data_IF_956534298125
#
_entry.id   IF_956534298125
#
_cell.length_a   1.000
_cell.length_b   1.000
_cell.length_c   1.000
_cell.angle_alpha   90.00
_cell.angle_beta   90.00
_cell.angle_gamma   90.00
#
_symmetry.space_group_name_H-M   'P 1'
#
loop_
_entity.id
_entity.type
_entity.pdbx_description
1 polymer ?
#
# COMPACT_ATOMS: atom_id res chain seq x y z
N UNK A 1 14.49 -9.01 13.27
CA UNK A 1 14.21 -7.65 13.12
C UNK A 1 14.26 -6.92 11.89
N UNK A 2 14.24 -5.67 12.10
CA UNK A 2 14.23 -5.08 10.53
C UNK A 2 15.02 -3.72 10.96
N UNK A 3 15.89 -3.39 10.42
CA UNK A 3 16.57 -1.73 11.09
C UNK A 3 16.69 -1.37 9.77
N UNK A 4 15.98 -0.05 9.52
CA UNK A 4 16.03 0.66 8.10
C UNK A 4 16.80 2.20 8.28
N UNK A 5 18.11 1.88 7.38
CA UNK A 5 19.23 3.26 7.71
C UNK A 5 18.80 4.07 7.03
N UNK A 6 18.89 5.29 7.21
CA UNK A 6 18.64 6.58 6.69
C UNK A 6 19.93 7.82 7.09
N UNK A 7 19.95 8.80 5.56
CA UNK A 7 20.60 9.77 6.31
C UNK A 7 19.82 11.23 6.66
N UNK A 8 19.75 12.38 7.29
CA UNK A 8 18.87 13.34 7.34
C UNK A 8 20.21 14.84 6.95
N UNK A 9 18.83 15.85 7.45
CA UNK A 9 19.60 17.05 7.29
C UNK A 9 21.69 16.39 8.07
N UNK A 10 22.47 17.63 7.34
CA UNK A 10 23.43 17.60 8.37
C UNK A 10 23.82 18.22 8.80
N UNK A 11 23.25 19.13 9.72
CA UNK A 11 23.02 19.80 10.98
C UNK A 11 22.48 18.90 12.44
N UNK A 12 21.77 17.65 12.21
CA UNK A 12 21.11 16.82 12.71
C UNK A 12 22.60 16.13 13.67
N UNK A 13 21.69 15.40 15.13
CA UNK A 13 22.96 14.97 15.47
C UNK A 13 21.83 13.19 15.38
N UNK A 14 22.89 12.18 15.42
CA UNK A 14 22.41 10.95 14.98
C UNK A 14 21.01 10.31 15.74
N UNK A 15 19.53 9.82 15.32
CA UNK A 15 18.81 9.18 15.90
C UNK A 15 18.84 7.83 15.57
N UNK A 16 17.99 6.99 17.07
CA UNK A 16 17.59 5.72 16.52
C UNK A 16 16.18 5.97 17.70
N UNK A 17 16.26 4.92 17.15
CA UNK A 17 14.22 4.59 18.70
C UNK A 17 15.06 4.50 19.94
N UNK A 18 14.08 4.72 21.36
CA UNK A 18 12.40 4.82 20.84
C UNK A 18 11.91 5.86 20.17
N UNK A 19 10.72 5.26 19.52
CA UNK A 19 10.23 6.51 18.66
C UNK A 19 9.19 7.75 19.39
N UNK A 20 8.81 8.82 18.83
CA UNK A 20 8.17 9.71 19.42
C UNK A 20 6.69 9.30 19.02
N UNK A 21 5.47 9.60 19.72
CA UNK A 21 3.86 9.64 19.79
C UNK A 21 2.94 10.04 18.14
N UNK A 22 2.57 9.57 18.03
CA UNK A 22 1.77 8.70 18.31
C UNK A 22 2.16 7.80 17.71
N UNK A 23 1.68 6.16 18.48
CA UNK A 23 1.71 4.87 17.86
C UNK A 23 0.67 4.66 17.34
N UNK A 24 0.68 3.92 16.34
CA UNK A 24 -0.37 2.69 15.79
C UNK A 24 -0.89 1.89 16.56
N UNK A 25 -2.31 1.86 16.69
CA UNK A 25 -2.59 1.21 17.64
C UNK A 25 -2.55 -0.79 17.83
N UNK A 26 -2.03 -0.93 16.74
CA UNK A 26 -1.84 -2.60 16.27
C UNK A 26 -0.22 -2.80 16.55
N UNK A 27 0.23 -2.10 16.49
CA UNK A 27 1.81 -2.12 17.12
C UNK A 27 1.91 -2.84 18.57
N UNK A 28 2.29 -3.53 18.67
CA UNK A 28 2.28 -5.06 19.92
C UNK A 28 2.78 -3.66 21.05
N UNK A 29 2.52 -4.18 22.50
CA UNK A 29 3.23 -3.61 23.66
C UNK A 29 4.65 -3.93 23.44
N UNK A 30 4.83 -5.50 23.26
CA UNK A 30 6.49 -5.94 23.14
C UNK A 30 6.57 -5.40 21.79
N UNK A 31 6.60 -5.35 20.76
CA UNK A 31 7.18 -4.42 19.73
C UNK A 31 7.39 -2.96 20.08
N UNK A 32 6.65 -2.45 20.71
CA UNK A 32 7.57 -0.50 21.91
C UNK A 32 8.19 -0.95 22.66
N UNK A 33 8.39 -1.73 23.77
CA UNK A 33 8.81 -2.75 24.69
C UNK A 33 10.40 -2.43 24.17
N UNK A 34 10.56 -3.61 23.02
CA UNK A 34 11.58 -3.77 22.43
C UNK A 34 12.49 -2.59 21.19
N UNK A 35 11.75 -1.82 21.24
CA UNK A 35 12.54 -0.35 20.71
C UNK A 35 13.27 0.12 21.90
N UNK A 36 12.77 0.58 23.08
CA UNK A 36 13.44 0.64 24.18
C UNK A 36 15.05 -0.19 24.26
N UNK A 37 14.33 -1.45 24.35
CA UNK A 37 15.62 -2.43 24.31
C UNK A 37 17.07 -1.87 23.85
N UNK A 38 16.50 -2.06 22.27
CA UNK A 38 17.71 -1.60 21.18
C UNK A 38 17.84 -0.15 21.63
N UNK A 39 17.47 0.85 21.77
CA UNK A 39 17.74 2.37 22.11
C UNK A 39 18.70 2.09 23.26
N UNK A 40 18.52 1.28 24.47
CA UNK A 40 19.37 1.02 25.26
C UNK A 40 21.03 0.42 25.06
N UNK A 41 20.87 -0.17 24.81
CA UNK A 41 22.32 -0.57 23.55
C UNK A 41 23.19 0.33 22.98
N UNK A 42 22.47 1.17 21.93
CA UNK A 42 22.56 2.29 20.88
C UNK A 42 23.39 3.06 22.33
N UNK A 43 22.54 3.62 23.16
CA UNK A 43 23.07 5.15 23.99
C UNK A 43 23.87 4.33 24.75
N UNK A 44 24.39 3.83 25.24
CA UNK A 44 25.61 2.84 25.75
C UNK A 44 26.51 2.71 25.01
N UNK A 45 26.71 2.56 23.34
CA UNK A 45 27.39 2.81 22.33
C UNK A 45 28.15 4.26 22.01
N UNK A 46 26.83 5.00 22.01
CA UNK A 46 27.15 6.72 21.75
C UNK A 46 27.75 7.32 22.42
N UNK A 47 26.93 6.99 23.86
CA UNK A 47 27.90 7.62 25.46
C UNK A 47 29.03 7.23 25.73
N UNK A 48 29.96 5.95 25.04
CA UNK A 48 31.19 5.97 25.16
C UNK A 48 32.05 6.54 24.61
N UNK A 49 31.85 6.71 23.07
CA UNK A 49 32.27 7.23 22.26
C UNK A 49 31.93 9.47 22.15
N UNK A 50 30.98 9.65 23.27
CA UNK A 50 30.62 11.09 23.41
C UNK A 50 29.89 11.50 21.62
N UNK A 51 29.16 10.19 21.45
CA UNK A 51 28.32 11.11 20.16
C UNK A 51 27.06 11.18 20.40
N UNK A 52 26.59 12.70 20.10
CA UNK A 52 25.58 13.05 19.87
C UNK A 52 24.39 12.23 19.42
N UNK A 53 22.99 11.59 19.70
CA UNK A 53 22.20 11.47 19.69
C UNK A 53 20.52 12.03 20.22
N UNK A 54 19.74 11.67 18.98
CA UNK A 54 18.19 12.04 19.97
C UNK A 54 17.33 10.56 20.01
N UNK A 55 16.16 10.93 20.50
CA UNK A 55 15.18 9.64 20.55
C UNK A 55 13.86 10.55 21.11
N UNK A 56 12.45 9.94 20.39
CA UNK A 56 11.13 10.23 20.55
C UNK A 56 11.10 11.88 20.10
N UNK A 57 11.39 12.54 19.84
CA UNK A 57 11.21 13.91 19.22
C UNK A 57 10.29 14.09 17.94
N UNK A 58 11.08 13.21 17.06
CA UNK A 58 10.40 13.79 15.37
C UNK A 58 9.37 12.31 15.23
N UNK A 59 10.01 11.09 14.95
CA UNK A 59 9.88 10.22 13.97
C UNK A 59 8.52 9.31 15.05
N UNK A 60 7.56 9.11 14.87
CA UNK A 60 6.49 8.17 14.93
C UNK A 60 6.06 7.06 14.70
N UNK A 61 5.54 6.31 15.34
CA UNK A 61 4.95 5.13 14.45
C UNK A 61 3.45 5.06 13.98
N UNK A 62 2.65 5.86 13.72
CA UNK A 62 1.57 5.58 13.18
C UNK A 62 1.07 5.27 11.90
N UNK A 63 1.69 5.82 10.58
CA UNK A 63 1.71 5.57 9.46
C UNK A 63 1.87 4.35 9.26
N UNK A 64 1.26 3.52 8.29
CA UNK A 64 1.52 2.13 7.71
C UNK A 64 2.41 2.12 6.50
N UNK A 65 3.51 2.97 6.43
CA UNK A 65 4.54 3.40 5.29
C UNK A 65 5.51 3.58 5.19
N UNK A 66 6.52 3.43 6.75
CA UNK A 66 7.30 3.85 7.65
C UNK A 66 8.43 2.15 7.47
N UNK A 67 9.57 2.14 7.22
CA UNK A 67 10.73 1.14 7.02
C UNK A 67 10.22 0.73 8.66
N UNK A 68 9.76 0.93 9.89
CA UNK A 68 10.02 0.52 10.63
C UNK A 68 8.37 -0.04 11.27
N UNK A 69 7.22 0.46 11.03
CA UNK A 69 5.79 0.03 10.81
C UNK A 69 5.12 -0.62 9.91
N UNK A 70 6.31 -0.16 8.64
CA UNK A 70 5.76 -1.79 7.81
C UNK A 70 5.75 -3.43 8.09
N UNK A 71 7.32 -3.45 8.58
CA UNK A 71 7.75 -4.68 9.24
C UNK A 71 7.05 -5.03 10.35
N UNK A 72 6.70 -4.09 10.91
CA UNK A 72 6.22 -4.31 12.29
C UNK A 72 5.28 -4.70 12.18
N UNK A 73 4.03 -4.40 11.58
CA UNK A 73 2.92 -5.05 10.86
C UNK A 73 2.76 -6.12 10.38
N UNK A 74 3.82 -6.82 9.90
CA UNK A 74 4.62 -7.81 9.61
C UNK A 74 5.06 -8.86 10.81
N UNK A 75 5.05 -8.31 11.96
CA UNK A 75 5.47 -9.10 13.59
C UNK A 75 6.67 -8.98 13.57
N UNK A 76 7.18 -8.28 12.87
CA UNK A 76 9.00 -7.66 12.72
C UNK A 76 9.10 -6.75 14.49
N UNK A 77 10.42 -6.75 15.21
CA UNK A 77 10.64 -5.20 15.55
C UNK A 77 11.01 -4.88 14.36
N UNK A 78 10.38 -3.49 14.32
CA UNK A 78 11.11 -2.79 13.49
C UNK A 78 11.78 -1.66 13.96
N UNK A 79 12.73 -0.51 13.24
CA UNK A 79 13.41 0.03 13.81
C UNK A 79 14.09 1.25 12.72
N UNK A 80 13.90 2.45 13.10
CA UNK A 80 14.54 3.94 12.15
C UNK A 80 15.56 4.36 12.41
N UNK A 81 16.71 4.27 11.69
CA UNK A 81 18.25 5.26 11.98
C UNK A 81 18.63 6.42 11.19
N UNK A 82 18.59 7.53 11.85
CA UNK A 82 18.51 8.51 10.94
C UNK A 82 20.01 8.98 11.18
N UNK A 83 20.96 9.13 10.30
CA UNK A 83 22.31 9.83 10.46
C UNK A 83 22.44 10.89 10.14
N UNK A 84 22.84 12.53 10.67
CA UNK A 84 22.83 13.74 10.06
C UNK A 84 23.99 13.71 8.56
N UNK A 85 23.81 13.81 7.83
CA UNK A 85 24.57 13.75 6.55
C UNK A 85 23.61 14.09 4.90
N UNK A 86 23.61 12.95 3.96
CA UNK A 86 23.02 12.94 3.19
C UNK A 86 23.82 13.28 2.09
N UNK A 87 23.73 13.11 0.68
CA UNK A 87 24.13 14.04 -0.62
C UNK A 87 24.87 15.32 -0.14
N UNK A 88 24.13 16.38 0.30
CA UNK A 88 24.45 18.03 0.76
C UNK A 88 25.79 17.88 1.74
N UNK A 89 25.78 16.49 2.53
CA UNK A 89 27.38 16.56 3.67
C UNK A 89 28.55 15.83 3.01
N UNK A 90 28.56 15.39 1.44
CA UNK A 90 29.40 14.51 0.73
C UNK A 90 30.50 13.84 1.87
N UNK A 91 32.10 14.53 1.80
CA UNK A 91 33.04 13.87 2.47
C UNK A 91 33.10 14.90 4.10
N UNK A 92 32.78 15.88 3.62
CA UNK A 92 32.96 16.73 5.02
C UNK A 92 32.24 17.63 4.90
N UNK A 93 31.35 18.41 5.98
CA UNK A 93 30.28 19.34 6.18
C UNK A 93 30.50 20.21 7.25
N UNK A 94 30.96 21.61 7.73
CA UNK A 94 30.93 22.46 8.36
C UNK A 94 29.55 22.45 8.99
N UNK A 95 29.43 22.39 10.22
CA UNK A 95 28.06 22.28 11.34
C UNK A 95 27.59 23.62 11.39
N UNK A 96 26.79 23.81 11.67
CA UNK A 96 26.01 25.20 11.61
C UNK A 96 26.33 25.78 13.20
N UNK A 97 26.86 24.76 14.62
CA UNK A 97 27.31 24.94 15.82
C UNK A 97 29.06 24.85 15.59
N UNK A 98 29.37 25.04 14.71
CA UNK A 98 30.88 25.37 14.26
C UNK A 98 31.68 23.93 14.12
N UNK A 99 31.02 22.70 14.37
CA UNK A 99 31.88 21.21 14.35
C UNK A 99 31.88 20.76 12.88
N UNK A 100 32.34 20.04 12.57
CA UNK A 100 32.61 19.33 11.39
C UNK A 100 32.46 17.55 11.28
N UNK A 101 31.32 17.75 10.48
CA UNK A 101 30.73 16.24 9.98
C UNK A 101 31.32 15.98 8.84
N UNK A 102 32.45 14.33 9.53
CA UNK A 102 32.91 13.88 8.21
C UNK A 102 31.68 12.47 7.75
N UNK A 103 32.56 11.86 6.66
CA UNK A 103 32.35 10.86 5.82
C UNK A 103 32.18 9.23 6.85
N UNK A 104 33.69 9.76 7.75
CA UNK A 104 33.93 8.64 8.36
C UNK A 104 33.52 8.39 9.80
N UNK A 105 32.87 9.84 10.01
CA UNK A 105 32.09 9.63 11.57
C UNK A 105 30.86 9.68 11.40
N UNK A 106 29.77 8.97 10.13
CA UNK A 106 28.63 8.44 9.62
C UNK A 106 29.00 7.25 9.32
N UNK A 107 29.81 6.90 8.64
CA UNK A 107 29.96 5.36 8.53
C UNK A 107 30.35 4.46 9.97
N UNK A 108 31.02 5.31 11.04
CA UNK A 108 31.21 4.46 12.15
C UNK A 108 30.06 4.70 12.96
N UNK A 109 29.15 5.54 13.21
CA UNK A 109 28.31 5.89 13.42
C UNK A 109 26.79 4.58 13.30
N UNK A 110 26.63 4.67 11.92
CA UNK A 110 25.89 3.64 11.37
C UNK A 110 26.52 2.36 11.78
N UNK A 111 27.84 2.11 11.81
CA UNK A 111 28.19 0.30 11.81
C UNK A 111 28.29 0.14 13.35
N UNK A 112 28.35 1.30 14.33
CA UNK A 112 28.05 1.10 16.01
C UNK A 112 26.69 0.69 16.45
N UNK A 113 25.93 1.73 15.61
CA UNK A 113 24.22 1.34 15.88
C UNK A 113 24.35 -0.19 15.22
N UNK A 114 24.56 -0.71 14.10
CA UNK A 114 24.24 -1.74 13.27
C UNK A 114 24.35 -2.92 14.43
N UNK A 115 25.97 -2.59 15.03
CA UNK A 115 26.91 -3.92 15.82
C UNK A 115 25.73 -3.70 17.19
N UNK A 116 25.18 -2.72 17.79
CA UNK A 116 24.29 -2.31 19.09
C UNK A 116 23.14 -3.30 18.97
N UNK A 117 22.53 -3.08 17.60
CA UNK A 117 21.17 -3.86 17.15
C UNK A 117 21.23 -5.25 17.15
N UNK A 118 22.07 -5.23 16.66
CA UNK A 118 23.00 -7.17 16.40
C UNK A 118 22.79 -7.53 18.06
N UNK A 119 23.60 -7.27 18.38
CA UNK A 119 24.05 -7.49 19.99
C UNK A 119 22.67 -7.81 21.02
N UNK A 120 21.76 -6.35 20.82
CA UNK A 120 20.53 -6.93 21.15
C UNK A 120 19.48 -8.05 20.71
N UNK A 121 19.78 -7.76 19.14
CA UNK A 121 19.08 -8.69 19.10
C UNK A 121 19.55 -10.66 19.26
N UNK A 122 20.65 -10.95 19.29
CA UNK A 122 21.21 -12.08 19.42
C UNK A 122 20.95 -12.32 21.15
N UNK A 123 21.26 -11.43 22.15
CA UNK A 123 21.06 -11.61 23.39
C UNK A 123 19.87 -11.84 23.98
N UNK A 124 18.71 -11.05 23.31
CA UNK A 124 17.11 -11.59 23.33
C UNK A 124 16.08 -12.57 22.49
N UNK A 125 17.19 -12.97 21.91
CA UNK A 125 16.92 -14.57 20.62
C UNK A 125 15.56 -14.74 20.95
N UNK A 126 15.68 -15.68 21.75
CA UNK A 126 14.61 -16.18 22.96
C UNK A 126 13.33 -15.52 22.73
N UNK A 127 13.39 -14.36 23.83
CA UNK A 127 12.19 -13.86 23.60
C UNK A 127 11.18 -13.18 22.26
N UNK A 128 12.46 -12.68 21.47
CA UNK A 128 11.97 -12.60 19.80
C UNK A 128 11.37 -13.57 19.27
N UNK A 129 11.74 -14.79 19.03
CA UNK A 129 11.01 -16.11 18.69
C UNK A 129 10.01 -16.43 19.07
N UNK A 130 9.86 -16.49 20.31
CA UNK A 130 8.49 -16.90 21.37
C UNK A 130 7.61 -16.15 20.85
N UNK A 131 7.86 -14.44 20.77
CA UNK A 131 7.03 -13.14 20.53
C UNK A 131 6.76 -13.50 19.27
N UNK A 132 7.59 -13.33 18.15
CA UNK A 132 7.25 -13.69 16.69
C UNK A 132 6.11 -14.49 16.77
N UNK A 133 6.40 -15.98 16.83
CA UNK A 133 5.69 -17.02 16.58
C UNK A 133 4.21 -16.70 17.53
N UNK A 134 4.00 -16.36 18.89
CA UNK A 134 2.89 -15.80 19.27
C UNK A 134 2.11 -14.69 18.12
N UNK A 135 2.85 -14.25 17.95
CA UNK A 135 1.99 -12.47 17.00
C UNK A 135 1.35 -13.57 15.56
N UNK A 136 1.86 -14.41 15.04
CA UNK A 136 1.29 -15.15 14.05
C UNK A 136 0.26 -15.96 14.20
N UNK A 137 0.28 -17.08 15.32
CA UNK A 137 -0.43 -17.58 16.11
C UNK A 137 -1.70 -16.84 16.74
N UNK A 138 -1.37 -16.00 17.11
CA UNK A 138 -2.77 -15.27 17.81
C UNK A 138 -3.30 -14.45 16.36
N UNK A 139 -3.02 -13.88 15.49
CA UNK A 139 -3.32 -13.70 14.38
C UNK A 139 -4.32 -14.65 13.96
N UNK A 140 -4.42 -15.78 13.37
CA UNK A 140 -5.23 -16.91 12.48
C UNK A 140 -6.21 -17.41 13.67
N UNK A 141 -5.78 -17.46 15.31
CA UNK A 141 -7.46 -17.83 15.68
C UNK A 141 -7.81 -16.93 16.22
N UNK A 142 -7.56 -15.89 16.93
CA UNK A 142 -7.69 -15.03 17.48
C UNK A 142 -7.47 -12.92 16.93
N UNK A 143 -7.94 -12.67 15.05
CA UNK A 143 -8.04 -11.73 15.33
C UNK A 143 -8.05 -10.46 16.01
N UNK A 144 -7.30 -9.77 15.89
CA UNK A 144 -7.44 -8.22 16.52
C UNK A 144 -8.85 -7.34 15.69
N UNK A 145 -9.44 -6.42 16.29
CA UNK A 145 -9.84 -5.11 15.62
C UNK A 145 -11.74 -5.66 15.61
N UNK A 146 -12.02 -4.43 15.31
CA UNK A 146 -13.81 -5.01 15.42
C UNK A 146 -14.38 -5.53 14.14
N UNK A 147 -13.79 -5.50 13.17
CA UNK A 147 -14.34 -6.24 12.01
C UNK A 147 -13.24 -7.78 11.69
N UNK A 148 -14.17 -8.71 11.42
CA UNK A 148 -13.39 -9.79 10.80
C UNK A 148 -13.71 -10.60 9.16
N UNK A 149 -14.28 -9.76 8.50
CA UNK A 149 -14.17 -9.70 7.08
C UNK A 149 -14.11 -8.78 6.57
N UNK A 150 -13.50 -8.53 5.48
CA UNK A 150 -13.42 -7.44 4.29
C UNK A 150 -13.91 -7.76 3.25
N UNK A 151 -15.04 -7.22 2.80
CA UNK A 151 -15.63 -7.83 1.08
C UNK A 151 -15.16 -6.74 -0.31
N UNK A 152 -14.99 -6.61 -1.42
CA UNK A 152 -14.35 -6.42 -2.11
C UNK A 152 -16.07 -6.41 -3.33
N UNK A 153 -16.67 -5.71 -3.39
CA UNK A 153 -17.76 -6.04 -5.01
C UNK A 153 -17.29 -6.29 -5.83
N UNK A 154 -17.99 -7.44 -6.54
CA UNK A 154 -17.46 -7.93 -7.77
C UNK A 154 -17.80 -7.16 -8.79
N UNK A 155 -18.67 -6.22 -8.46
CA UNK A 155 -19.46 -5.34 -9.61
C UNK A 155 -18.78 -3.87 -9.48
N UNK A 156 -17.28 -3.70 -8.86
CA UNK A 156 -16.20 -2.83 -9.20
C UNK A 156 -15.36 -2.91 -10.89
N UNK A 157 -15.02 -2.09 -11.20
CA UNK A 157 -14.07 -2.04 -12.41
C UNK A 157 -12.99 -3.22 -12.62
N UNK A 158 -12.92 -3.74 -13.49
CA UNK A 158 -11.85 -4.82 -13.71
C UNK A 158 -10.61 -4.75 -13.45
N UNK A 159 -10.61 -4.31 -14.33
CA UNK A 159 -8.56 -3.48 -13.79
C UNK A 159 -8.23 -2.93 -12.88
N UNK A 160 -9.42 -2.13 -11.51
CA UNK A 160 -9.32 -1.84 -10.46
C UNK A 160 -9.25 -3.29 -9.64
N UNK A 161 -10.10 -3.97 -9.86
CA UNK A 161 -10.07 -5.47 -9.13
C UNK A 161 -9.52 -6.14 -9.13
N UNK A 162 -8.53 -6.24 -10.78
CA UNK A 162 -7.10 -6.75 -10.66
C UNK A 162 -6.02 -6.31 -10.40
N UNK A 163 -5.61 -4.74 -10.03
CA UNK A 163 -5.04 -3.75 -9.33
C UNK A 163 -4.95 -4.46 -7.91
N UNK A 164 -6.15 -4.52 -7.35
CA UNK A 164 -6.33 -4.40 -6.13
C UNK A 164 -6.10 -6.15 -5.72
N UNK A 165 -6.33 -7.12 -6.20
CA UNK A 165 -6.01 -8.51 -5.89
C UNK A 165 -4.14 -8.83 -6.38
N UNK A 166 -3.99 -8.23 -7.56
CA UNK A 166 -2.13 -8.28 -7.25
C UNK A 166 -1.64 -7.56 -6.53
N UNK A 167 -2.06 -6.67 -5.52
CA UNK A 167 -1.22 -5.89 -4.71
C UNK A 167 -2.14 -7.02 -3.27
N UNK A 168 -2.98 -7.49 -3.22
CA UNK A 168 -3.07 -8.46 -2.25
C UNK A 168 -2.06 -9.79 -2.26
N UNK A 169 -1.51 -10.22 -3.43
CA UNK A 169 -1.18 -11.09 -3.82
C UNK A 169 0.65 -10.84 -3.40
N UNK A 170 0.93 -9.98 -3.75
CA UNK A 170 2.09 -9.26 -3.31
C UNK A 170 2.84 -8.88 -1.88
N UNK A 171 1.41 -8.60 -1.14
CA UNK A 171 1.57 -9.01 -0.06
C UNK A 171 1.16 -10.19 0.23
N UNK A 172 0.91 -11.37 -0.09
CA UNK A 172 0.57 -12.58 0.49
C UNK A 172 -0.47 -12.47 1.69
N UNK A 173 -1.26 -11.54 0.87
CA UNK A 173 -2.77 -11.21 1.85
C UNK A 173 -3.60 -12.24 1.12
N UNK A 174 -4.16 -13.61 2.25
CA UNK A 174 -5.23 -14.47 1.44
C UNK A 174 -6.33 -13.68 0.65
N UNK A 175 -6.76 -14.17 0.01
CA UNK A 175 -8.75 -13.42 -0.13
C UNK A 175 -9.58 -14.92 -0.61
N UNK A 176 -10.46 -15.35 -0.86
CA UNK A 176 -11.36 -16.00 -1.55
C UNK A 176 -12.82 -15.24 -2.05
N UNK A 177 -13.47 -16.23 -2.30
CA UNK A 177 -14.74 -15.55 -2.98
C UNK A 177 -16.07 -15.74 -2.26
N UNK A 178 -16.99 -14.68 -1.87
CA UNK A 178 -18.51 -15.26 -1.56
C UNK A 178 -18.76 -16.42 -2.57
N UNK A 179 -19.65 -17.51 -1.91
CA UNK A 179 -20.47 -18.34 -2.54
C UNK A 179 -21.82 -18.06 -2.81
N UNK A 180 -22.16 -17.44 -1.94
CA UNK A 180 -24.01 -16.79 -2.10
C UNK A 180 -24.30 -15.55 -1.86
N UNK A 181 -25.68 -15.26 -1.92
CA UNK A 181 -25.84 -13.79 -1.65
C UNK A 181 -26.17 -13.88 -0.07
N UNK A 182 -25.21 -12.94 0.96
CA UNK A 182 -25.27 -13.04 2.00
C UNK A 182 -26.34 -10.97 2.63
N UNK A 183 -27.30 -11.01 2.79
CA UNK A 183 -27.44 -9.37 3.50
C UNK A 183 -26.89 -9.31 4.71
N UNK A 184 -25.99 -8.53 5.26
CA UNK A 184 -25.75 -8.50 6.50
C UNK A 184 -25.41 -7.25 7.14
N UNK A 185 -25.38 -6.57 8.08
CA UNK A 185 -24.94 -5.26 8.87
C UNK A 185 -23.38 -4.96 8.69
N UNK A 186 -22.98 -3.75 7.94
CA UNK A 186 -21.39 -3.87 7.71
C UNK A 186 -21.24 -2.18 7.81
N UNK A 187 -19.54 -1.99 8.06
CA UNK A 187 -19.51 -0.97 7.32
C UNK A 187 -19.15 -0.33 6.16
N UNK A 188 -19.58 0.48 5.32
CA UNK A 188 -19.57 0.71 3.74
C UNK A 188 -18.97 1.68 3.60
N UNK A 189 -17.85 1.36 2.90
CA UNK A 189 -16.64 2.31 2.71
C UNK A 189 -17.23 3.95 1.68
N UNK A 190 -18.08 3.51 0.76
CA UNK A 190 -18.89 4.54 0.01
C UNK A 190 -19.49 5.37 0.80
N UNK A 191 -20.56 4.90 1.71
CA UNK A 191 -21.12 5.87 2.21
C UNK A 191 -20.92 6.30 3.72
N UNK A 192 -19.50 6.06 4.38
CA UNK A 192 -18.58 5.65 5.62
C UNK A 192 -19.68 6.01 6.57
N UNK A 193 -20.72 4.97 6.42
CA UNK A 193 -21.69 4.58 7.52
C UNK A 193 -21.51 2.96 7.91
N UNK A 194 -22.48 2.24 8.89
CA UNK A 194 -22.81 0.81 9.06
C UNK A 194 -24.34 1.19 9.02
N UNK A 195 -24.59 0.26 7.90
CA UNK A 195 -25.75 0.03 7.10
C UNK A 195 -26.15 -1.35 6.57
N UNK A 196 -27.33 -2.08 6.01
CA UNK A 196 -27.17 -2.75 5.79
C UNK A 196 -27.11 -3.39 4.28
N UNK A 197 -25.96 -4.09 4.36
CA UNK A 197 -25.27 -4.26 2.92
C UNK A 197 -25.38 -5.73 2.45
N UNK A 198 -26.03 -5.70 1.05
CA UNK A 198 -25.36 -7.12 0.35
C UNK A 198 -24.39 -7.47 -0.48
N UNK A 199 -24.17 -8.84 0.29
CA UNK A 199 -22.66 -9.51 -0.46
C UNK A 199 -23.57 -10.48 -1.38
N UNK A 200 -22.79 -10.56 -2.25
CA UNK A 200 -23.01 -11.10 -3.96
C UNK A 200 -22.24 -12.41 -3.90
N UNK A 201 -22.48 -13.38 -4.79
CA UNK A 201 -21.42 -14.82 -4.93
C UNK A 201 -20.41 -13.88 -6.09
N UNK A 202 -19.46 -14.23 -5.88
CA UNK A 202 -17.66 -13.74 -6.15
C UNK A 202 -17.58 -12.50 -6.07
N UNK A 203 -18.17 -11.84 -4.93
CA UNK A 203 -17.30 -10.80 -4.40
C UNK A 203 -16.41 -11.57 -3.92
N UNK A 204 -14.80 -10.64 -3.41
CA UNK A 204 -13.92 -10.74 -3.11
C UNK A 204 -13.92 -10.65 -1.51
N UNK A 205 -13.61 -11.39 -0.93
CA UNK A 205 -13.63 -11.85 0.97
C UNK A 205 -12.19 -11.99 1.25
N UNK A 206 -11.78 -11.05 1.96
CA UNK A 206 -10.74 -11.12 2.99
C UNK A 206 -11.01 -11.13 4.53
N UNK A 207 -10.50 -12.92 4.98
CA UNK A 207 -10.88 -13.05 6.03
C UNK A 207 -9.95 -12.48 6.73
N UNK A 208 -10.02 -11.86 8.29
CA UNK A 208 -8.94 -11.75 8.70
C UNK A 208 -8.28 -13.25 9.84
N UNK A 209 -9.04 -14.31 9.45
CA UNK A 209 -8.45 -15.46 10.15
C UNK A 209 -7.18 -15.93 9.28
N UNK A 210 -5.82 -15.60 9.39
CA UNK A 210 -5.15 -15.47 8.31
C UNK A 210 -4.04 -15.03 9.05
N UNK A 211 -2.65 -15.68 8.94
CA UNK A 211 -0.99 -15.07 9.58
C UNK A 211 -0.82 -13.70 9.15
N UNK A 212 -1.50 -12.59 8.05
CA UNK A 212 -1.52 -11.67 7.55
C UNK A 212 -2.62 -10.49 8.42
N UNK A 213 -3.09 -10.87 9.31
CA UNK A 213 -4.43 -10.54 9.95
C UNK A 213 -3.99 -8.83 10.93
N UNK A 214 -2.92 -8.95 11.29
CA UNK A 214 -2.61 -7.26 11.82
C UNK A 214 -2.20 -6.28 10.60
N UNK A 215 -2.00 -7.16 9.51
CA UNK A 215 -1.71 -6.10 8.04
C UNK A 215 -2.83 -5.76 7.55
N UNK A 216 -3.91 -6.90 7.16
CA UNK A 216 -4.73 -6.49 6.49
C UNK A 216 -6.08 -5.39 7.30
N UNK A 217 -5.80 -5.81 9.22
CA UNK A 217 -6.80 -4.80 9.69
C UNK A 217 -6.23 -3.57 9.68
N UNK A 218 -5.08 -2.84 9.60
CA UNK A 218 -4.51 -1.89 9.30
C UNK A 218 -4.43 -1.62 7.88
N UNK A 219 -4.50 -2.33 6.76
CA UNK A 219 -4.49 -1.82 5.68
C UNK A 219 -5.84 -1.67 5.08
N UNK A 220 -6.94 -2.41 5.99
CA UNK A 220 -8.57 -1.89 5.18
C UNK A 220 -9.33 -1.06 6.68
N UNK A 221 -8.65 -1.27 7.99
CA UNK A 221 -9.18 -0.35 8.81
C UNK A 221 -10.05 1.21 8.23
N UNK A 222 -11.42 1.38 8.93
CA UNK A 222 -11.38 2.57 7.49
C UNK A 222 -11.96 4.30 8.47
N UNK A 223 -10.88 3.84 9.75
CA UNK A 223 -10.88 5.03 11.01
C UNK A 223 -9.64 4.34 11.67
N UNK A 224 -8.25 4.23 11.40
CA UNK A 224 -7.58 3.89 12.19
C UNK A 224 -7.68 5.12 13.50
N UNK A 225 -7.37 4.57 15.05
CA UNK A 225 -7.50 5.03 16.46
C UNK A 225 -6.08 6.10 16.06
N UNK A 226 -6.41 7.40 16.13
CA UNK A 226 -5.34 8.54 16.22
C UNK A 226 -5.14 8.52 17.70
N UNK A 227 -4.13 8.66 18.40
CA UNK A 227 -3.56 8.59 19.80
C UNK A 227 -3.62 10.46 20.10
N UNK A 228 -2.81 11.04 19.18
CA UNK A 228 -2.18 12.33 19.18
C UNK A 228 -2.99 12.96 17.42
N UNK A 229 -2.79 14.36 17.77
CA UNK A 229 -3.26 15.01 16.03
C UNK A 229 -1.92 15.16 15.91
N UNK A 230 -1.20 15.16 16.27
CA UNK A 230 0.95 15.28 15.76
C UNK A 230 1.07 14.20 15.28
N UNK A 231 0.27 13.87 13.76
CA UNK A 231 1.19 12.72 13.36
C UNK A 231 2.47 13.18 12.13
N UNK A 232 2.99 12.64 12.13
CA UNK A 232 4.37 13.30 10.94
C UNK A 232 4.48 13.06 9.43
N UNK A 233 2.97 12.32 9.22
CA UNK A 233 2.78 11.60 8.01
C UNK A 233 0.88 11.64 7.71
N UNK A 234 0.53 10.99 7.19
CA UNK A 234 -0.51 10.80 6.51
C UNK A 234 -1.60 10.20 7.74
N UNK A 235 -2.84 9.82 7.32
CA UNK A 235 -4.07 9.24 8.54
C UNK A 235 -4.49 8.64 7.49
N UNK A 236 -5.11 8.57 6.16
CA UNK A 236 -5.42 7.95 5.68
C UNK A 236 -4.93 6.71 4.48
N UNK A 237 -5.17 5.86 4.67
CA UNK A 237 -4.35 4.81 3.66
C UNK A 237 -5.19 3.50 3.76
N UNK A 238 -6.19 3.64 4.05
CA UNK A 238 -7.18 2.08 3.48
C UNK A 238 -7.66 1.79 2.31
N UNK A 239 -7.21 0.71 1.86
CA UNK A 239 -7.17 0.00 0.24
C UNK A 239 -8.09 -0.08 -0.23
N UNK A 240 -9.62 -0.25 0.29
CA UNK A 240 -10.75 0.46 -0.64
C UNK A 240 -10.65 1.69 -0.83
N UNK A 241 -10.93 2.53 0.12
CA UNK A 241 -10.20 4.10 -0.34
C UNK A 241 -9.35 4.28 -1.83
N UNK A 242 -8.37 3.66 -1.64
CA UNK A 242 -6.81 3.79 -2.27
C UNK A 242 -7.32 3.44 -3.55
N UNK A 243 -7.77 2.24 -3.49
CA UNK A 243 -8.33 1.67 -4.95
C UNK A 243 -9.53 2.14 -5.56
N UNK A 244 -10.39 2.79 -5.10
CA UNK A 244 -11.67 3.60 -5.24
C UNK A 244 -12.80 2.27 -5.54
N UNK A 245 -12.48 1.20 -4.87
CA UNK A 245 -13.36 -0.03 -4.74
C UNK A 245 -14.16 0.23 -3.90
N UNK A 246 -15.59 -0.44 -4.04
CA UNK A 246 -16.87 -0.44 -3.10
C UNK A 246 -16.53 -1.54 -2.80
N UNK A 247 -16.31 -1.42 -1.22
CA UNK A 247 -16.09 -2.36 -0.30
C UNK A 247 -17.01 -2.38 1.28
N UNK A 248 -17.08 -3.25 1.78
CA UNK A 248 -17.70 -2.97 3.39
C UNK A 248 -16.57 -4.01 4.43
N UNK A 249 -16.82 -3.66 5.46
CA UNK A 249 -16.36 -4.31 6.70
C UNK A 249 -17.23 -4.53 7.16
N UNK A 250 -17.11 -6.31 7.56
CA UNK A 250 -18.12 -6.75 8.28
C UNK A 250 -17.55 -7.35 9.96
N UNK A 251 -18.60 -6.94 11.15
CA UNK A 251 -17.51 -7.42 12.32
C UNK A 251 -18.11 -8.97 12.11
N UNK A 252 -18.87 -9.80 11.64
CA UNK A 252 -18.67 -11.16 11.16
C UNK A 252 -18.07 -11.85 10.60
N UNK A 253 -17.57 -13.11 10.84
CA UNK A 253 -17.13 -13.97 9.83
C UNK A 253 -17.85 -14.14 8.64
N UNK A 254 -17.23 -14.20 7.40
CA UNK A 254 -17.71 -14.69 6.11
C UNK A 254 -16.72 -15.99 5.54
N UNK A 255 -17.27 -17.05 5.29
CA UNK A 255 -16.71 -18.26 4.50
C UNK A 255 -16.97 -17.84 3.15
N UNK A 256 -15.00 -17.77 2.66
CA UNK A 256 -14.40 -17.84 1.38
C UNK A 256 -14.65 -18.74 0.16
N UNK A 257 -15.54 -19.10 0.10
CA UNK A 257 -15.70 -20.47 -0.10
C UNK A 257 -16.18 -20.93 -1.56
N UNK A 258 -16.28 -19.66 -2.14
CA UNK A 258 -17.21 -19.08 -3.66
C UNK A 258 -15.77 -19.89 -4.97
N UNK A 259 -15.92 -20.43 -5.78
CA UNK A 259 -15.32 -20.03 -6.97
C UNK A 259 -14.48 -18.93 -7.32
N UNK A 260 -13.35 -18.91 -7.45
CA UNK A 260 -12.56 -18.17 -8.70
C UNK A 260 -13.35 -17.41 -9.65
N UNK A 261 -13.82 -16.15 -10.04
CA UNK A 261 -14.15 -16.06 -11.31
C UNK A 261 -12.96 -16.72 -12.22
N UNK A 262 -13.42 -16.89 -13.06
CA UNK A 262 -12.36 -17.28 -14.38
C UNK A 262 -11.72 -15.80 -14.67
N UNK A 263 -10.56 -16.16 -14.86
CA UNK A 263 -9.87 -14.51 -15.02
C UNK A 263 -10.27 -13.97 -16.41
N UNK A 264 -11.41 -12.77 -16.33
CA UNK A 264 -11.70 -11.74 -16.91
C UNK A 264 -10.32 -11.55 -18.26
N UNK A 265 -10.25 -12.21 -19.04
CA UNK A 265 -9.34 -12.10 -20.42
C UNK A 265 -10.17 -10.93 -20.53
N UNK A 266 -9.96 -9.54 -20.80
CA UNK A 266 -10.34 -8.24 -21.42
C UNK A 266 -10.48 -8.98 -22.87
N UNK A 267 -12.03 -9.45 -23.06
CA UNK A 267 -12.32 -9.51 -24.23
C UNK A 267 -12.70 -8.57 -25.16
N UNK A 268 -12.70 -7.34 -24.72
CA UNK A 268 -13.04 -6.22 -25.44
C UNK A 268 -12.46 -5.92 -26.52
N UNK A 269 -11.06 -6.03 -26.60
CA UNK A 269 -9.82 -5.82 -27.46
C UNK A 269 -9.90 -6.88 -28.86
N UNK A 270 -11.04 -7.86 -28.83
CA UNK A 270 -11.28 -8.63 -30.10
C UNK A 270 -11.94 -8.17 -31.43
N UNK A 271 -10.70 -8.83 -32.28
CA UNK A 271 -10.70 -8.86 -33.35
C UNK A 271 -12.57 -8.20 -34.09
N UNK A 272 -13.04 -7.01 -34.50
CA UNK A 272 -14.08 -7.37 -35.35
C UNK A 272 -13.52 -7.49 -36.59
N UNK A 273 -14.89 -8.56 -37.46
CA UNK A 273 -14.32 -8.43 -38.57
C UNK A 273 -14.32 -7.65 -39.39
N UNK A 274 -15.20 -6.12 -38.90
CA UNK A 274 -15.31 -4.58 -39.63
C UNK A 274 -14.38 -3.80 -39.07
N UNK A 275 -13.60 -2.65 -40.19
CA UNK A 275 -12.63 -1.87 -39.90
C UNK A 275 -13.07 -0.74 -39.08
N UNK A 276 -13.65 -0.33 -37.76
CA UNK A 276 -13.93 0.20 -36.83
C UNK A 276 -13.65 1.62 -37.11
N UNK A 277 -14.41 2.58 -36.86
CA UNK A 277 -14.32 4.16 -36.97
C UNK A 277 -13.62 4.88 -36.03
N UNK A 278 -13.93 4.13 -34.73
CA UNK A 278 -13.46 4.31 -33.75
C UNK A 278 -13.39 3.56 -32.58
N UNK A 279 -12.08 3.39 -31.34
CA UNK A 279 -12.28 3.03 -30.29
C UNK A 279 -12.83 3.78 -28.87
N UNK A 280 -13.68 3.28 -28.12
CA UNK A 280 -13.90 3.88 -27.07
C UNK A 280 -13.31 3.14 -25.79
N UNK A 281 -12.43 3.70 -24.94
CA UNK A 281 -12.25 3.41 -23.63
C UNK A 281 -12.88 4.12 -22.20
N UNK A 282 -13.61 3.51 -21.66
CA UNK A 282 -14.62 4.66 -20.46
C UNK A 282 -12.63 4.93 -19.32
N UNK A 283 -13.05 6.13 -18.71
CA UNK A 283 -12.68 7.09 -17.90
C UNK A 283 -11.96 6.57 -16.85
N UNK A 284 -11.99 5.50 -16.09
CA UNK A 284 -12.60 4.64 -14.23
C UNK A 284 -11.61 4.68 -13.41
N UNK A 285 -10.69 4.41 -13.89
CA UNK A 285 -9.48 3.83 -13.14
C UNK A 285 -7.94 4.50 -13.69
N UNK A 286 -6.57 4.32 -12.26
CA UNK A 286 -5.44 4.23 -13.15
C UNK A 286 -4.58 3.41 -14.09
N UNK A 287 -5.57 2.66 -14.50
CA UNK A 287 -4.68 1.71 -15.79
C UNK A 287 -5.22 2.31 -17.06
N UNK A 288 -6.22 3.19 -17.05
CA UNK A 288 -7.03 3.89 -18.47
C UNK A 288 -5.83 5.49 -18.27
N UNK A 289 -5.27 5.81 -17.22
CA UNK A 289 -4.05 7.18 -17.47
C UNK A 289 -2.94 6.00 -17.63
N UNK A 290 -2.74 5.33 -17.21
CA UNK A 290 -1.54 4.30 -18.02
C UNK A 290 -1.88 4.12 -19.45
N UNK A 291 -2.61 3.61 -19.92
CA UNK A 291 -3.02 3.00 -21.38
C UNK A 291 -3.50 4.26 -21.83
N UNK A 292 -3.71 5.71 -21.61
CA UNK A 292 -3.68 7.08 -22.55
C UNK A 292 -2.13 7.65 -22.30
N UNK A 293 -1.30 6.97 -21.59
CA UNK A 293 -0.42 7.62 -21.33
C UNK A 293 0.88 6.74 -22.74
N UNK A 294 0.45 5.71 -22.31
CA UNK A 294 0.86 4.85 -24.05
C UNK A 294 0.33 4.87 -25.23
N UNK A 295 -0.88 5.21 -25.31
CA UNK A 295 -0.95 5.71 -26.37
C UNK A 295 -0.34 7.46 -26.89
N UNK A 296 0.04 8.29 -26.25
CA UNK A 296 0.48 9.51 -26.22
C UNK A 296 1.99 9.40 -26.42
N UNK A 297 2.87 8.37 -25.82
CA UNK A 297 3.76 7.94 -26.15
C UNK A 297 4.61 7.69 -27.47
N UNK A 298 3.35 6.71 -28.22
CA UNK A 298 3.03 6.30 -29.29
C UNK A 298 2.57 7.21 -30.52
N UNK A 299 2.35 8.32 -30.57
CA UNK A 299 1.96 9.86 -30.95
C UNK A 299 0.59 9.60 -31.18
N UNK A 300 -0.43 8.52 -30.86
CA UNK A 300 -1.75 8.12 -31.00
C UNK A 300 -2.35 9.26 -30.32
N UNK A 301 -2.87 10.29 -31.50
CA UNK A 301 -3.86 11.69 -30.78
C UNK A 301 -5.48 10.79 -30.26
N UNK A 302 -5.99 10.78 -29.17
CA UNK A 302 -7.19 10.88 -28.13
C UNK A 302 -7.97 12.03 -27.77
N UNK A 303 -8.93 11.83 -27.78
CA UNK A 303 -9.68 12.96 -27.30
C UNK A 303 -10.93 12.79 -26.53
N UNK A 304 -11.89 12.94 -25.44
CA UNK A 304 -12.24 12.56 -24.44
C UNK A 304 -13.63 13.45 -24.65
N UNK A 305 -14.53 12.64 -23.81
CA UNK A 305 -15.90 13.07 -24.02
C UNK A 305 -15.85 13.96 -23.16
N UNK A 306 -16.68 15.46 -23.05
CA UNK A 306 -16.97 16.45 -22.31
C UNK A 306 -18.23 16.34 -21.78
N UNK A 307 -19.28 15.65 -22.60
CA UNK A 307 -20.77 14.91 -21.58
C UNK A 307 -20.98 13.44 -22.00
N UNK A 308 -21.70 12.58 -20.66
CA UNK A 308 -22.55 11.48 -21.42
C UNK A 308 -23.15 11.28 -22.63
N UNK A 309 -22.52 10.62 -23.19
CA UNK A 309 -23.11 9.86 -24.84
C UNK A 309 -23.48 8.43 -24.51
N UNK A 310 -24.36 7.90 -25.96
CA UNK A 310 -24.56 6.58 -26.11
C UNK A 310 -24.12 6.00 -27.40
N UNK A 311 -23.47 5.06 -26.93
CA UNK A 311 -23.35 3.92 -28.66
C UNK A 311 -22.77 2.98 -28.71
N UNK A 312 -23.27 1.92 -29.87
CA UNK A 312 -23.91 0.82 -29.79
C UNK A 312 -24.06 0.35 -28.61
N UNK A 313 -25.35 0.76 -28.09
CA UNK A 313 -26.12 0.61 -26.75
C UNK A 313 -25.71 0.33 -25.93
N UNK A 314 -24.29 1.31 -25.22
CA UNK A 314 -23.70 1.25 -24.22
C UNK A 314 -23.32 3.13 -24.18
N UNK A 315 -23.76 3.26 -22.67
CA UNK A 315 -23.53 4.43 -22.05
C UNK A 315 -21.94 4.65 -21.93
N UNK A 316 -21.52 5.74 -22.11
CA UNK A 316 -20.33 6.41 -21.50
C UNK A 316 -20.54 7.73 -20.80
N UNK A 317 -19.60 7.90 -19.97
CA UNK A 317 -19.65 9.33 -19.55
C UNK A 317 -18.62 10.42 -19.73
N UNK A 318 -18.82 11.69 -18.99
CA UNK A 318 -17.51 12.32 -19.27
C UNK A 318 -15.91 11.60 -18.84
N UNK A 319 -15.33 12.23 -19.82
CA UNK A 319 -13.93 11.74 -19.71
C UNK A 319 -13.49 10.42 -20.52
N UNK A 320 -14.45 9.78 -21.06
CA UNK A 320 -14.54 8.66 -21.51
C UNK A 320 -13.65 9.21 -22.82
N UNK A 321 -12.36 8.34 -23.34
CA UNK A 321 -11.75 8.03 -23.90
C UNK A 321 -11.97 8.30 -25.56
N UNK A 322 -11.91 8.96 -26.49
CA UNK A 322 -12.10 8.40 -27.83
C UNK A 322 -11.00 8.18 -28.81
N UNK A 323 -10.77 7.07 -29.37
CA UNK A 323 -9.32 6.74 -30.39
C UNK A 323 -10.27 7.06 -31.66
N UNK A 324 -10.44 7.77 -32.76
CA UNK A 324 -10.91 8.24 -34.11
C UNK A 324 -9.42 7.63 -34.90
N UNK A 325 -9.95 6.64 -36.00
CA UNK A 325 -9.25 7.08 -36.78
C UNK A 325 -8.56 7.92 -37.60
N UNK A 326 -9.28 8.77 -37.84
CA UNK A 326 -9.25 10.57 -38.27
C UNK A 326 -8.30 11.41 -37.48
N UNK A 327 -7.26 12.01 -37.69
CA UNK A 327 -6.33 12.60 -37.13
C UNK A 327 -5.05 11.65 -36.68
N UNK A 328 -5.37 10.30 -36.45
CA UNK A 328 -4.57 9.19 -37.16
C UNK A 328 -4.15 8.38 -37.89
N UNK A 329 -4.07 9.02 -39.32
CA UNK A 329 -4.18 8.06 -40.16
C UNK A 329 -2.59 7.67 -40.53
N UNK A 330 -1.86 8.40 -40.34
CA UNK A 330 -0.15 8.40 -40.00
C UNK A 330 -0.40 6.55 -39.51
N UNK A 331 -0.89 5.86 -38.84
CA UNK A 331 -0.36 4.74 -38.47
C UNK A 331 -1.18 3.80 -39.34
N UNK A 332 -1.50 3.66 -40.47
CA UNK A 332 -2.60 3.56 -41.28
C UNK A 332 -2.94 1.85 -40.98
N UNK A 333 -2.87 0.90 -41.44
CA UNK A 333 -3.23 -0.21 -40.86
C UNK A 333 -2.90 -0.81 -39.35
N UNK A 334 -1.31 -0.52 -39.03
CA UNK A 334 -0.89 -0.55 -37.45
C UNK A 334 -1.84 0.07 -36.28
N UNK A 335 -3.12 0.73 -37.06
CA UNK A 335 -4.13 1.69 -36.13
C UNK A 335 -4.48 0.59 -35.01
N UNK A 336 -5.04 -0.53 -35.40
CA UNK A 336 -6.55 -1.09 -34.70
C UNK A 336 -5.21 -2.46 -33.87
N UNK A 337 -4.31 -2.37 -34.49
CA UNK A 337 -3.38 -3.50 -33.84
C UNK A 337 -2.62 -2.79 -32.01
N UNK A 338 -1.98 -1.40 -32.74
CA UNK A 338 -1.64 -0.49 -31.39
C UNK A 338 -2.61 -0.65 -30.80
N UNK A 339 -3.95 0.26 -31.10
CA UNK A 339 -4.28 0.28 -29.78
C UNK A 339 -5.02 -0.53 -28.98
N UNK A 340 -5.19 -1.57 -29.38
CA UNK A 340 -5.43 -3.10 -28.88
C UNK A 340 -4.62 -3.73 -27.72
N UNK A 341 -3.42 -3.41 -28.62
CA UNK A 341 -2.02 -3.97 -27.64
C UNK A 341 -1.89 -3.28 -26.63
N UNK A 342 -1.65 -2.04 -26.98
CA UNK A 342 -1.56 -1.21 -25.63
C UNK A 342 -3.14 -1.17 -24.33
N UNK A 343 -3.75 -1.47 -25.03
CA UNK A 343 -5.20 -1.72 -23.98
C UNK A 343 -5.14 -2.99 -23.18
N UNK A 344 -4.40 -3.79 -24.19
CA UNK A 344 -4.00 -5.53 -23.36
C UNK A 344 -2.92 -5.30 -22.20
N UNK A 345 -2.30 -4.34 -22.64
CA UNK A 345 -1.35 -4.80 -21.97
C UNK A 345 -1.36 -3.91 -20.92
N UNK A 346 -2.17 -2.87 -21.23
CA UNK A 346 -2.50 -1.64 -19.50
C UNK A 346 -3.58 -2.25 -18.57
N UNK A 347 -4.34 -3.20 -19.26
CA UNK A 347 -5.43 -4.01 -18.60
C UNK A 347 -7.01 -3.54 -19.35
N UNK A 348 -6.98 -2.35 -19.77
CA UNK A 348 -8.13 -1.18 -20.32
C UNK A 348 -8.52 -2.17 -21.12
N UNK A 349 -10.15 -2.07 -21.20
CA UNK A 349 -11.14 -2.55 -22.24
C UNK A 349 -11.44 -1.11 -23.07
N UNK A 350 -11.24 -1.88 -24.44
CA UNK A 350 -11.89 -1.22 -25.27
C UNK A 350 -12.89 -1.52 -26.26
N UNK A 351 -13.90 -0.43 -26.49
CA UNK A 351 -15.44 -0.67 -27.39
C UNK A 351 -14.76 -0.43 -28.84
N UNK A 352 -15.24 -1.45 -30.07
CA UNK A 352 -14.89 -0.69 -31.44
C UNK A 352 -16.41 -0.41 -31.98
N UNK A 353 -16.65 0.98 -32.26
CA UNK A 353 -17.96 1.72 -32.57
C UNK A 353 -17.01 2.11 -34.27
#
# INVERSE_FOLDING_TARGET
>A
MHADFHEMGPNNSYYFSPAAKPFHADITPFQRKFQGVIGDYNEKVFDKNNWLYFTREVYDLFAPTYGDTWPSFNGAIGMTYEQGGGGAAGLRYGRLDGDTLTLTQRIAHHHAASRATIQATAEHHDELLREFETYFTTAKTKPGGEYKTFVIAAGNDPGQLRNFTQYLDRQEIKYGFASKQVKTKGFNYLSNKTEEVQIEPRDIVVSMYQPKSTLVKVLFEPRPKLEDSLTYDITAWALPYSFGVKAYALPGQLAATGAAPAPAMVKGSAATATTPYAYLARWNSLQDVRFLSRLLQQKVKVRFAEKAFEAEGQKYQPGTLVITRTGNEGLGPKFDQLVRAQADSAGTVVHAV
#
